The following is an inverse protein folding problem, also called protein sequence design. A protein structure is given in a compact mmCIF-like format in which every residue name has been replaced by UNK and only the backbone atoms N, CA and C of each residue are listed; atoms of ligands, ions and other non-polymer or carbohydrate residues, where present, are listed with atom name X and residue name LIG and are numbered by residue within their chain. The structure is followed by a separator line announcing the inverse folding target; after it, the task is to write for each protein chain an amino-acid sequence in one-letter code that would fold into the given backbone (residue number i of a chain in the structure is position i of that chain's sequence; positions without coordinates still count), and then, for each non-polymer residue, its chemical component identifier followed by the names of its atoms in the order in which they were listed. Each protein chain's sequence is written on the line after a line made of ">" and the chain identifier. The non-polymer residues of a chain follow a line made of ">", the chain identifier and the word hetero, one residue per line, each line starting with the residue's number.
data_IF_650785654962
#
_entry.id   IF_650785654962
#
_cell.length_a   1.000
_cell.length_b   1.000
_cell.length_c   1.000
_cell.angle_alpha   90.00
_cell.angle_beta   90.00
_cell.angle_gamma   90.00
#
_symmetry.space_group_name_H-M   'P 1'
#
loop_
_entity.id
_entity.type
_entity.pdbx_description
1 polymer ?
#
# COMPACT_ATOMS: atom_id res chain seq x y z
N UNK A 1 -2.00 18.04 8.58
CA UNK A 1 -3.20 19.65 8.71
C UNK A 1 -4.33 19.27 9.10
N UNK A 2 -5.57 17.84 8.44
CA UNK A 2 -6.50 17.53 8.50
C UNK A 2 -6.78 17.09 10.14
N UNK A 3 -5.29 16.51 10.41
CA UNK A 3 -5.83 15.42 11.84
C UNK A 3 -5.81 16.91 12.80
N UNK A 4 -4.95 17.42 12.95
CA UNK A 4 -5.21 18.56 13.94
C UNK A 4 -6.67 19.50 14.30
N UNK A 5 -7.21 19.31 13.33
CA UNK A 5 -8.35 20.37 12.97
C UNK A 5 -9.59 19.25 13.87
N UNK A 6 -9.47 17.79 13.22
CA UNK A 6 -10.64 16.85 14.31
C UNK A 6 -10.08 16.70 15.27
N UNK A 7 -8.98 17.06 15.95
CA UNK A 7 -8.38 16.96 17.55
C UNK A 7 -9.20 18.19 18.35
N UNK A 8 -8.87 19.19 17.99
CA UNK A 8 -9.72 20.28 17.80
C UNK A 8 -11.35 20.10 18.72
N UNK A 9 -11.74 19.89 17.22
CA UNK A 9 -12.88 19.33 17.19
C UNK A 9 -13.45 18.65 18.59
N UNK A 10 -12.45 17.06 18.45
CA UNK A 10 -13.10 16.31 19.47
C UNK A 10 -12.93 16.85 20.87
N UNK A 11 -11.67 17.75 21.45
CA UNK A 11 -11.57 17.83 22.34
C UNK A 11 -12.21 19.19 23.29
N UNK A 12 -12.93 20.49 22.07
CA UNK A 12 -14.09 20.68 22.39
C UNK A 12 -15.86 20.41 22.09
N UNK A 13 -15.42 19.19 21.68
CA UNK A 13 -17.25 18.03 21.48
C UNK A 13 -17.24 18.31 23.19
N UNK A 14 -16.60 18.04 23.90
CA UNK A 14 -17.33 17.85 25.03
C UNK A 14 -17.44 18.82 26.32
N UNK A 15 -16.95 20.27 25.25
CA UNK A 15 -17.12 21.34 26.24
C UNK A 15 -18.64 21.89 25.52
N UNK A 16 -19.25 22.51 26.62
CA UNK A 16 -21.04 22.99 26.27
C UNK A 16 -20.84 24.34 25.23
N UNK A 17 -21.58 24.45 24.34
CA UNK A 17 -21.38 25.44 23.28
C UNK A 17 -21.00 26.57 24.07
N UNK A 18 -21.49 27.69 24.97
CA UNK A 18 -21.26 28.73 25.52
C UNK A 18 -19.48 28.40 26.25
N UNK A 19 -18.62 27.21 26.22
CA UNK A 19 -17.69 27.62 26.82
C UNK A 19 -16.59 27.39 25.71
N UNK A 20 -17.01 27.60 24.71
CA UNK A 20 -15.86 27.30 23.26
C UNK A 20 -15.03 28.45 23.32
N UNK A 21 -15.83 29.62 22.86
CA UNK A 21 -15.45 30.90 22.85
C UNK A 21 -14.10 31.19 23.45
N UNK A 22 -14.26 31.22 24.88
CA UNK A 22 -13.55 32.09 25.47
C UNK A 22 -12.12 31.05 25.73
N UNK A 23 -12.42 29.92 25.79
CA UNK A 23 -11.37 28.77 25.77
C UNK A 23 -9.91 29.18 24.82
N UNK A 24 -10.72 29.41 23.11
CA UNK A 24 -9.96 29.72 22.22
C UNK A 24 -9.26 30.83 22.15
N UNK A 25 -9.82 32.01 22.90
CA UNK A 25 -9.47 32.88 23.16
C UNK A 25 -8.33 32.98 24.08
N UNK A 26 -8.53 32.41 25.06
CA UNK A 26 -7.48 32.20 26.22
C UNK A 26 -6.16 31.44 25.63
N UNK A 27 -6.46 30.15 24.92
CA UNK A 27 -5.21 29.63 24.05
C UNK A 27 -4.19 30.50 23.03
N UNK A 28 -4.70 31.29 22.87
CA UNK A 28 -4.23 32.71 21.72
C UNK A 28 -3.63 33.72 22.73
N UNK A 29 -3.83 34.19 23.78
CA UNK A 29 -3.49 35.07 24.78
C UNK A 29 -2.49 34.44 25.39
N UNK A 30 -2.39 33.14 25.40
CA UNK A 30 -0.78 32.71 27.11
C UNK A 30 -1.43 32.65 28.25
N UNK A 31 -2.75 33.00 28.34
CA UNK A 31 -3.73 33.31 29.93
C UNK A 31 -3.77 31.35 30.44
N UNK A 32 -3.64 30.34 29.44
CA UNK A 32 -4.28 29.07 29.52
C UNK A 32 -3.27 28.69 30.81
N UNK A 33 -3.86 27.59 31.73
CA UNK A 33 -3.58 27.22 32.68
C UNK A 33 -2.49 26.37 32.62
N UNK A 34 -1.12 26.12 33.12
CA UNK A 34 0.19 25.35 32.71
C UNK A 34 -0.74 23.54 32.77
N UNK A 35 -1.90 23.28 33.22
CA UNK A 35 -2.21 22.38 33.42
C UNK A 35 -2.56 21.60 31.99
N UNK A 36 -3.21 22.70 31.50
CA UNK A 36 -3.71 22.12 30.10
C UNK A 36 -2.19 22.32 28.79
N UNK A 37 -1.38 22.96 28.98
CA UNK A 37 -0.34 22.78 28.09
C UNK A 37 0.24 21.12 28.57
N UNK A 38 0.78 21.04 29.90
CA UNK A 38 1.25 19.54 29.99
C UNK A 38 0.11 18.48 29.42
N UNK A 39 -1.12 18.66 29.81
CA UNK A 39 -1.81 17.71 29.01
C UNK A 39 -1.68 17.77 27.31
N UNK A 40 -2.12 18.73 26.84
CA UNK A 40 -1.80 18.83 25.07
C UNK A 40 -1.04 18.22 25.31
N UNK A 41 0.43 18.52 25.63
CA UNK A 41 2.21 17.89 25.31
C UNK A 41 2.13 16.65 25.70
N UNK A 42 1.51 15.94 26.75
CA UNK A 42 1.34 14.43 26.71
C UNK A 42 0.81 13.85 25.65
N UNK A 43 -0.77 14.01 25.10
CA UNK A 43 -1.61 13.56 24.54
C UNK A 43 -0.39 13.72 22.99
N UNK A 44 0.03 14.87 22.75
CA UNK A 44 1.23 14.80 21.28
C UNK A 44 2.10 13.88 21.58
N UNK A 45 2.75 13.63 22.93
CA UNK A 45 3.98 12.61 22.52
C UNK A 45 3.38 11.30 23.22
N UNK A 46 1.89 10.56 23.42
CA UNK A 46 1.66 9.25 23.36
C UNK A 46 1.18 9.24 21.93
N UNK A 47 0.75 10.13 21.05
CA UNK A 47 0.56 10.20 19.70
C UNK A 47 1.81 9.73 18.80
N UNK A 48 2.71 10.56 19.04
CA UNK A 48 3.88 10.33 18.52
C UNK A 48 4.65 8.76 19.03
N UNK A 49 4.42 8.33 19.84
CA UNK A 49 5.49 7.56 20.63
C UNK A 49 4.11 6.04 20.15
N UNK A 50 2.70 6.49 19.55
CA UNK A 50 2.51 5.45 19.26
C UNK A 50 1.84 5.34 17.87
N UNK A 51 2.86 6.44 16.75
CA UNK A 51 3.13 6.84 15.64
C UNK A 51 4.52 5.82 14.83
N UNK A 52 5.34 6.07 16.34
CA UNK A 52 7.00 5.05 16.07
C UNK A 52 6.62 3.86 16.43
N UNK A 53 5.97 3.89 17.40
CA UNK A 53 5.99 2.15 17.34
C UNK A 53 4.89 1.59 16.96
N UNK A 54 3.89 2.36 16.78
CA UNK A 54 3.23 1.03 15.53
C UNK A 54 3.96 0.96 14.15
N UNK A 55 4.48 1.90 13.80
CA UNK A 55 5.06 2.20 12.38
C UNK A 55 6.66 0.92 12.60
N UNK A 56 7.15 0.53 13.14
CA UNK A 56 8.26 -0.29 14.31
C UNK A 56 7.82 -1.67 14.04
N UNK A 57 6.83 -1.70 15.18
CA UNK A 57 6.19 -3.25 15.62
C UNK A 57 6.06 -3.59 14.76
N UNK A 58 4.35 -2.72 13.60
CA UNK A 58 4.16 -3.73 12.69
C UNK A 58 4.18 -3.68 11.14
N UNK A 59 5.09 -2.46 10.67
CA UNK A 59 6.11 -2.34 9.74
C UNK A 59 6.90 -2.78 9.18
N UNK A 60 7.81 -3.04 10.33
CA UNK A 60 9.34 -3.46 10.16
C UNK A 60 8.97 -5.28 9.90
N UNK A 61 8.13 -5.57 11.01
CA UNK A 61 8.07 -7.43 10.57
C UNK A 61 7.74 -7.44 9.39
N UNK A 62 6.44 -6.70 8.88
CA UNK A 62 5.75 -6.73 7.76
C UNK A 62 6.54 -7.02 6.32
N UNK A 63 7.47 -5.74 6.66
CA UNK A 63 9.15 -5.55 5.56
C UNK A 63 9.78 -6.58 5.57
N UNK A 64 10.21 -7.49 6.72
CA UNK A 64 11.14 -8.49 6.77
C UNK A 64 10.89 -10.18 6.84
N UNK A 65 9.34 -10.28 6.54
CA UNK A 65 8.15 -11.32 6.44
C UNK A 65 8.66 -11.67 4.89
N UNK A 66 8.73 -10.59 4.00
CA UNK A 66 8.63 -10.76 3.00
C UNK A 66 10.06 -10.65 2.09
N UNK A 67 9.68 -11.95 1.81
CA UNK A 67 11.42 -12.64 1.54
C UNK A 67 12.33 -12.03 0.61
N UNK A 68 11.91 -11.30 -0.20
CA UNK A 68 12.16 -10.65 -1.31
C UNK A 68 12.81 -8.82 -1.15
N UNK A 69 12.22 -8.97 0.42
CA UNK A 69 12.64 -7.10 0.61
C UNK A 69 14.01 -6.89 0.77
N UNK A 70 14.12 -5.61 -0.01
CA UNK A 70 15.44 -5.29 0.27
C UNK A 70 16.29 -5.96 -1.40
N UNK A 71 15.90 -6.96 -1.78
CA UNK A 71 16.87 -8.07 -2.69
C UNK A 71 16.61 -7.98 -4.31
N UNK A 72 17.82 -7.63 -4.94
CA UNK A 72 17.48 -7.44 -6.51
C UNK A 72 16.55 -8.47 -7.14
N UNK A 73 15.74 -8.21 -7.27
CA UNK A 73 15.01 -9.63 -8.04
C UNK A 73 14.89 -9.47 -9.45
N UNK A 74 15.19 -10.74 -9.72
CA UNK A 74 14.86 -11.02 -11.94
C UNK A 74 13.37 -11.19 -11.61
N UNK A 75 12.84 -10.30 -12.51
CA UNK A 75 11.44 -10.76 -13.55
C UNK A 75 11.62 -11.30 -15.05
N UNK A 76 11.08 -12.78 -14.41
CA UNK A 76 11.15 -13.72 -16.24
C UNK A 76 9.86 -13.29 -16.46
N UNK A 77 9.09 -13.50 -17.25
CA UNK A 77 7.75 -13.79 -18.25
C UNK A 77 7.85 -14.82 -19.41
N UNK A 78 7.34 -16.15 -18.57
CA UNK A 78 7.57 -16.97 -19.88
C UNK A 78 6.05 -17.85 -19.75
N UNK A 79 6.00 -18.51 -20.51
CA UNK A 79 5.07 -19.47 -21.24
C UNK A 79 4.03 -19.79 -20.11
N UNK A 80 4.81 -20.47 -19.43
CA UNK A 80 4.08 -21.20 -17.96
C UNK A 80 3.04 -20.29 -16.88
N UNK A 81 3.99 -18.95 -16.88
CA UNK A 81 3.37 -17.71 -15.82
C UNK A 81 4.66 -17.07 -15.58
N UNK A 82 4.86 -15.86 -14.67
CA UNK A 82 5.57 -14.97 -13.85
C UNK A 82 6.30 -15.76 -13.15
N UNK A 83 7.25 -15.28 -13.18
CA UNK A 83 8.85 -15.81 -12.05
C UNK A 83 9.63 -14.74 -11.60
N UNK A 84 9.52 -14.83 -10.26
CA UNK A 84 9.52 -13.56 -9.45
C UNK A 84 10.59 -13.89 -8.43
N UNK A 85 11.85 -13.85 -8.52
CA UNK A 85 12.86 -14.21 -7.60
C UNK A 85 14.67 -14.02 -7.90
N UNK A 86 15.16 -15.10 -7.05
CA UNK A 86 16.56 -14.72 -6.97
C UNK A 86 16.96 -16.18 -6.72
N UNK A 87 18.48 -16.35 -6.48
CA UNK A 87 19.26 -17.76 -6.21
C UNK A 87 18.42 -18.39 -4.99
N UNK A 88 18.10 -17.60 -3.87
CA UNK A 88 17.77 -17.70 -2.83
C UNK A 88 16.13 -17.77 -2.61
N UNK A 89 14.95 -16.94 -3.47
CA UNK A 89 14.16 -16.52 -2.82
C UNK A 89 12.67 -16.63 -4.28
N UNK A 90 12.36 -17.88 -4.79
CA UNK A 90 11.91 -17.62 -6.01
C UNK A 90 9.75 -18.09 -5.71
N UNK A 91 9.47 -17.13 -6.22
CA UNK A 91 7.81 -17.23 -6.64
C UNK A 91 7.92 -17.42 -8.10
N UNK A 92 6.40 -18.11 -8.05
CA UNK A 92 6.08 -18.40 -9.43
C UNK A 92 4.77 -18.48 -9.83
N UNK A 93 4.03 -17.53 -10.04
CA UNK A 93 2.92 -16.87 -10.57
C UNK A 93 1.83 -17.81 -11.79
N UNK A 94 1.23 -18.54 -11.50
CA UNK A 94 0.54 -19.08 -13.23
C UNK A 94 0.15 -18.22 -13.50
N UNK A 95 -0.18 -17.95 -15.20
CA UNK A 95 -0.93 -16.93 -16.11
C UNK A 95 -2.73 -17.14 -15.19
N UNK A 96 -2.84 -18.56 -14.81
CA UNK A 96 -4.68 -18.77 -14.54
C UNK A 96 -4.74 -18.01 -13.16
N UNK A 97 -3.23 -17.60 -12.33
CA UNK A 97 -3.57 -16.75 -11.23
C UNK A 97 -3.75 -15.20 -11.06
N UNK A 98 -3.07 -14.79 -12.18
CA UNK A 98 -3.41 -13.38 -12.54
C UNK A 98 -4.87 -13.21 -13.24
N UNK A 99 -4.98 -12.46 -11.96
CA UNK A 99 -6.92 -11.73 -12.19
C UNK A 99 -6.82 -10.29 -13.12
N UNK A 100 -5.76 -9.81 -13.58
CA UNK A 100 -5.84 -7.97 -13.84
C UNK A 100 -4.36 -7.75 -14.02
N UNK A 101 -3.96 -6.90 -15.64
CA UNK A 101 -2.96 -6.67 -15.47
C UNK A 101 -3.30 -4.87 -15.62
N UNK A 102 -2.82 -3.60 -14.85
CA UNK A 102 -2.44 -2.59 -14.68
C UNK A 102 -1.34 -1.86 -14.86
N UNK A 103 -1.53 -1.17 -16.07
CA UNK A 103 -0.58 -0.41 -17.04
C UNK A 103 -0.65 1.02 -16.30
N UNK A 104 0.33 1.53 -15.82
CA UNK A 104 0.74 2.90 -15.70
C UNK A 104 1.87 3.22 -15.97
N UNK A 105 2.02 4.88 -16.39
CA UNK A 105 3.41 5.62 -17.12
C UNK A 105 4.86 5.01 -16.40
N UNK A 106 4.31 4.61 -14.98
CA UNK A 106 5.61 4.35 -14.14
C UNK A 106 5.47 3.28 -13.56
N UNK A 107 5.28 1.93 -14.39
CA UNK A 107 4.87 0.39 -13.89
C UNK A 107 3.61 -0.42 -14.01
N UNK A 108 4.11 -1.59 -14.36
CA UNK A 108 2.99 -2.45 -14.78
C UNK A 108 2.73 -3.14 -13.71
N UNK A 109 1.35 -3.30 -13.11
CA UNK A 109 1.30 -4.40 -12.04
C UNK A 109 0.23 -5.61 -12.28
N UNK A 110 0.83 -6.55 -12.01
CA UNK A 110 -0.09 -7.96 -12.49
C UNK A 110 -0.53 -8.05 -10.70
N UNK A 111 -2.08 -8.02 -10.98
CA UNK A 111 -2.78 -8.70 -9.72
C UNK A 111 -3.10 -10.13 -9.39
N UNK A 112 -2.35 -10.76 -8.80
CA UNK A 112 -2.60 -12.40 -8.35
C UNK A 112 -4.10 -12.43 -7.81
N UNK A 113 -3.99 -11.66 -6.08
CA UNK A 113 -5.13 -11.89 -5.43
C UNK A 113 -5.30 -10.47 -4.85
N UNK A 114 -6.21 -10.37 -4.23
CA UNK A 114 -6.38 -8.91 -3.33
C UNK A 114 -5.39 -8.63 -2.38
N UNK A 115 -4.35 -9.50 -2.25
CA UNK A 115 -3.03 -8.89 -1.48
C UNK A 115 -2.06 -8.51 -2.15
N UNK A 116 -1.75 -9.54 -2.84
CA UNK A 116 -0.73 -10.19 -3.67
C UNK A 116 -0.52 -9.56 -5.29
N UNK A 117 0.61 -8.70 -5.20
CA UNK A 117 0.87 -8.61 -6.98
C UNK A 117 2.59 -8.61 -7.03
N UNK A 118 2.66 -8.51 -8.49
CA UNK A 118 3.71 -8.12 -8.77
C UNK A 118 3.87 -7.10 -9.77
N UNK A 119 5.17 -6.66 -9.08
CA UNK A 119 5.36 -4.76 -9.73
C UNK A 119 7.00 -4.87 -10.71
N UNK A 120 6.33 -4.40 -11.37
CA UNK A 120 7.39 -4.16 -12.71
C UNK A 120 7.74 -2.86 -12.90
N UNK A 121 8.68 -2.03 -12.28
CA UNK A 121 8.87 -0.70 -12.66
C UNK A 121 9.36 -0.88 -14.40
N UNK A 122 8.91 0.98 -14.86
CA UNK A 122 9.11 0.90 -15.75
C UNK A 122 10.62 1.08 -16.27
N UNK A 123 11.28 1.37 -15.34
CA UNK A 123 13.09 1.32 -15.23
C UNK A 123 13.24 0.36 -15.11
N UNK A 124 13.10 -0.68 -15.10
CA UNK A 124 13.79 -2.00 -15.11
C UNK A 124 13.49 -2.64 -16.76
N UNK A 125 12.61 -1.94 -17.33
CA UNK A 125 12.67 -1.96 -18.78
C UNK A 125 13.14 -1.22 -19.81
N UNK A 126 14.31 -1.77 -20.91
CA UNK A 126 15.40 -0.96 -21.50
C UNK A 126 14.58 0.30 -22.57
N UNK A 127 13.92 -0.31 -22.91
CA UNK A 127 12.83 0.66 -24.02
C UNK A 127 11.37 0.70 -24.56
N UNK A 128 10.80 1.76 -24.95
CA UNK A 128 9.12 1.92 -25.02
C UNK A 128 8.57 0.44 -25.97
N UNK A 129 9.26 0.23 -26.90
CA UNK A 129 9.53 -0.51 -27.67
C UNK A 129 8.97 -2.41 -26.88
N UNK A 130 10.28 -2.63 -26.37
CA UNK A 130 10.12 -3.78 -25.65
C UNK A 130 9.05 -3.71 -23.99
N UNK A 131 8.69 -2.42 -23.73
CA UNK A 131 7.32 -2.07 -22.86
C UNK A 131 6.20 -3.15 -23.41
N UNK A 132 5.78 -2.13 -24.25
CA UNK A 132 4.49 -2.48 -25.55
C UNK A 132 4.91 -3.99 -25.81
N UNK A 133 6.06 -4.97 -25.97
CA UNK A 133 5.62 -6.09 -26.17
C UNK A 133 5.57 -7.11 -25.38
N UNK A 134 6.28 -6.75 -24.18
CA UNK A 134 5.90 -7.46 -22.65
C UNK A 134 4.52 -7.14 -22.45
N UNK A 135 3.82 -6.09 -22.45
CA UNK A 135 2.80 -5.83 -22.25
C UNK A 135 1.76 -6.75 -23.30
N UNK A 136 1.80 -6.84 -24.32
CA UNK A 136 0.88 -7.47 -25.54
C UNK A 136 1.08 -8.86 -25.05
N UNK A 137 2.23 -9.31 -24.68
CA UNK A 137 2.65 -10.84 -24.51
C UNK A 137 1.55 -10.84 -23.28
N UNK A 138 1.84 -10.42 -22.27
CA UNK A 138 1.22 -10.81 -20.91
C UNK A 138 -0.25 -10.67 -21.21
N UNK A 139 -0.88 -9.71 -21.73
CA UNK A 139 -2.30 -9.98 -22.33
C UNK A 139 -2.61 -10.90 -22.62
N UNK A 140 -2.01 -11.64 -23.95
CA UNK A 140 -2.02 -12.34 -25.25
C UNK A 140 -2.53 -13.79 -24.11
N UNK A 141 -1.59 -13.78 -23.20
CA UNK A 141 -1.13 -15.11 -22.56
C UNK A 141 -2.33 -14.91 -21.14
N UNK A 142 -2.97 -14.23 -20.27
CA UNK A 142 -3.99 -13.81 -19.30
C UNK A 142 -5.19 -13.82 -20.45
N UNK A 143 -5.63 -13.36 -21.94
CA UNK A 143 -6.97 -13.87 -22.15
C UNK A 143 -6.57 -16.15 -22.91
N UNK A 144 -5.55 -16.07 -23.40
CA UNK A 144 -5.46 -17.62 -23.47
C UNK A 144 -5.87 -18.11 -22.16
N UNK A 145 -5.28 -17.93 -20.48
CA UNK A 145 -5.42 -18.20 -19.78
C UNK A 145 -7.15 -18.38 -19.37
N UNK A 146 -7.72 -17.13 -19.38
CA UNK A 146 -8.84 -17.57 -19.48
C UNK A 146 -10.00 -17.80 -20.39
N UNK A 147 -9.55 -18.00 -21.69
CA UNK A 147 -10.29 -19.03 -22.62
C UNK A 147 -10.37 -20.73 -22.31
N UNK A 148 -9.15 -21.01 -21.27
CA UNK A 148 -8.84 -22.63 -21.03
C UNK A 148 -9.67 -22.65 -19.91
N UNK A 149 -10.00 -21.70 -19.14
CA UNK A 149 -10.98 -21.62 -17.77
C UNK A 149 -12.38 -21.85 -17.87
N UNK A 150 -12.67 -21.03 -19.22
CA UNK A 150 -13.85 -21.02 -19.59
C UNK A 150 -14.26 -22.70 -20.00
N UNK A 151 -13.74 -23.03 -21.03
CA UNK A 151 -13.76 -23.91 -21.63
C UNK A 151 -14.22 -25.17 -20.69
N UNK A 152 -13.01 -25.09 -19.56
CA UNK A 152 -12.65 -26.27 -18.48
C UNK A 152 -14.21 -26.58 -17.66
N UNK A 153 -14.75 -25.04 -17.58
CA UNK A 153 -16.16 -25.11 -16.71
C UNK A 153 -16.58 -26.00 -17.53
N UNK A 154 -17.29 -25.40 -19.16
CA UNK A 154 -18.47 -25.94 -19.55
C UNK A 154 -18.63 -27.61 -19.90
N UNK A 155 -17.02 -28.05 -19.79
CA UNK A 155 -16.96 -29.66 -19.53
C UNK A 155 -17.56 -30.23 -18.34
N UNK A 156 -17.36 -29.48 -17.31
CA UNK A 156 -17.62 -30.12 -15.73
C UNK A 156 -19.20 -30.37 -15.73
N UNK A 157 -20.11 -29.71 -16.36
CA UNK A 157 -21.75 -29.43 -16.36
C UNK A 157 -22.24 -30.43 -17.18
#
# INVERSE_FOLDING_TARGET
>A
MIWLVCMVGFMMWDLEPHQRMPALHLLATGQFPWQGYATLGACLLLIWFRAEIFGWLFCAPAYGRSALAGQDVALELDDVGIWAGNDKVNSRVSWSGVMRIVDTPRLVLFVVSKREGVLLPRRAIASDTRHQEVLAFARARLDAARADASVAANRSA
#
